data_IF_182095316226
#
_entry.id   IF_182095316226
#
_cell.length_a   1.000
_cell.length_b   1.000
_cell.length_c   1.000
_cell.angle_alpha   90.00
_cell.angle_beta   90.00
_cell.angle_gamma   90.00
#
_symmetry.space_group_name_H-M   'P 1'
#
loop_
_entity.id
_entity.type
_entity.pdbx_description
1 polymer ?
#
# COMPACT_ATOMS: atom_id res chain seq x y z
N UNK A 1 -6.94 -26.79 -15.36
CA UNK A 1 -6.51 -25.85 -15.84
C UNK A 1 -7.12 -24.30 -15.50
N UNK A 2 -7.91 -24.25 -16.18
CA UNK A 2 -8.63 -23.05 -16.42
C UNK A 2 -8.85 -22.10 -15.32
N UNK A 3 -9.85 -22.73 -14.26
CA UNK A 3 -9.77 -22.24 -13.29
C UNK A 3 -8.86 -22.19 -11.81
N UNK A 4 -7.69 -22.77 -12.31
CA UNK A 4 -6.67 -22.41 -11.07
C UNK A 4 -5.82 -20.99 -11.80
N UNK A 5 -5.79 -20.81 -13.46
CA UNK A 5 -5.27 -20.07 -13.77
C UNK A 5 -5.88 -18.95 -13.88
N UNK A 6 -7.19 -19.12 -13.49
CA UNK A 6 -8.08 -17.35 -13.54
C UNK A 6 -8.53 -17.50 -11.90
N UNK A 7 -8.04 -18.15 -11.52
CA UNK A 7 -8.25 -17.60 -9.55
C UNK A 7 -6.64 -16.77 -9.16
N UNK A 8 -5.25 -17.33 -10.02
CA UNK A 8 -4.21 -16.97 -10.28
C UNK A 8 -4.00 -15.72 -10.28
N UNK A 9 -5.07 -15.22 -11.66
CA UNK A 9 -4.81 -14.41 -12.68
C UNK A 9 -5.72 -13.08 -11.03
N UNK A 10 -7.10 -13.45 -10.89
CA UNK A 10 -7.76 -12.70 -9.95
C UNK A 10 -6.84 -12.32 -8.72
N UNK A 11 -6.00 -13.32 -8.20
CA UNK A 11 -5.68 -13.07 -6.91
C UNK A 11 -4.22 -12.01 -7.39
N UNK A 12 -3.71 -12.20 -8.52
CA UNK A 12 -2.67 -10.96 -9.03
C UNK A 12 -2.91 -9.86 -9.85
N UNK A 13 -3.73 -9.51 -10.35
CA UNK A 13 -3.89 -8.86 -11.05
C UNK A 13 -5.88 -8.12 -10.55
N UNK A 14 -6.71 -8.91 -10.19
CA UNK A 14 -7.83 -8.57 -9.40
C UNK A 14 -8.14 -7.85 -8.40
N UNK A 15 -7.17 -7.72 -7.44
CA UNK A 15 -7.11 -6.97 -6.35
C UNK A 15 -6.34 -5.51 -5.72
N UNK A 16 -6.52 -4.34 -5.27
CA UNK A 16 -5.63 -3.52 -5.15
C UNK A 16 -4.70 -4.21 -4.08
N UNK A 17 -3.02 -3.69 -4.70
CA UNK A 17 -1.80 -3.81 -4.33
C UNK A 17 -1.84 -2.87 -3.91
N UNK A 18 -1.16 -2.17 -2.82
CA UNK A 18 0.00 -1.14 -2.07
C UNK A 18 1.15 -1.11 -3.12
N UNK A 19 1.14 -0.22 -4.08
CA UNK A 19 2.16 0.03 -5.15
C UNK A 19 3.70 0.33 -4.32
N UNK A 20 3.80 0.57 -3.33
CA UNK A 20 5.25 0.94 -2.75
C UNK A 20 5.64 -0.64 -2.20
N UNK A 21 4.86 -1.86 -1.63
CA UNK A 21 5.49 -2.93 -1.30
C UNK A 21 4.89 -4.24 -1.67
N UNK A 22 3.78 -3.84 -2.39
CA UNK A 22 2.82 -5.02 -3.33
C UNK A 22 2.16 -5.68 -2.30
N UNK A 23 1.64 -5.34 -0.98
CA UNK A 23 1.06 -6.24 -0.02
C UNK A 23 -0.48 -5.91 -0.33
N UNK A 24 -1.24 -6.58 -0.27
CA UNK A 24 -2.83 -6.73 -1.21
C UNK A 24 -3.37 -6.01 0.32
N UNK A 25 -4.02 -4.90 -0.26
CA UNK A 25 -5.15 -3.81 0.09
C UNK A 25 -6.49 -4.50 0.86
N UNK A 26 -6.49 -4.44 1.93
CA UNK A 26 -7.70 -4.91 2.45
C UNK A 26 -8.68 -3.83 2.41
N UNK A 27 -10.32 -4.29 2.85
CA UNK A 27 -11.04 -2.67 2.94
C UNK A 27 -10.60 -2.23 4.13
N UNK A 28 -9.98 -2.88 5.32
CA UNK A 28 -9.68 -1.94 6.45
C UNK A 28 -8.44 -1.12 6.30
N UNK A 29 -7.96 -1.61 5.37
CA UNK A 29 -6.22 -0.66 5.38
C UNK A 29 -7.23 0.58 4.13
N UNK A 30 -7.74 0.64 3.14
CA UNK A 30 -8.66 1.50 2.20
C UNK A 30 -9.25 1.92 2.82
N UNK A 31 -10.07 2.16 4.01
CA UNK A 31 -10.73 2.78 4.77
C UNK A 31 -9.35 3.62 5.75
N UNK A 32 -8.39 2.93 6.28
CA UNK A 32 -7.97 4.04 6.92
C UNK A 32 -6.90 4.53 6.60
N UNK A 33 -6.36 4.81 5.15
CA UNK A 33 -6.16 5.91 4.04
C UNK A 33 -6.71 5.64 3.00
N UNK A 34 -7.21 6.97 2.87
CA UNK A 34 -8.22 7.89 1.85
C UNK A 34 -6.87 8.62 1.06
N UNK A 35 -6.21 8.18 -0.07
CA UNK A 35 -4.94 8.81 -0.84
C UNK A 35 -5.68 9.55 -2.65
N UNK A 36 -5.24 10.36 -2.81
CA UNK A 36 -5.83 10.85 -4.02
C UNK A 36 -4.71 11.82 -4.33
N UNK A 37 -4.32 12.06 -6.08
CA UNK A 37 -3.89 12.77 -6.41
C UNK A 37 -4.18 14.01 -6.86
N UNK A 38 -5.30 14.79 -7.14
CA UNK A 38 -5.96 16.02 -7.54
C UNK A 38 -6.18 16.98 -6.28
N UNK A 39 -6.51 16.28 -5.24
CA UNK A 39 -7.08 16.91 -3.81
C UNK A 39 -8.05 15.80 -2.85
N UNK A 40 -8.80 16.62 -2.23
CA UNK A 40 -10.00 15.98 -1.26
C UNK A 40 -10.40 15.31 -1.91
N UNK A 41 -10.94 14.02 -2.09
CA UNK A 41 -11.58 13.37 -2.74
C UNK A 41 -11.99 13.07 -4.10
N UNK A 42 -10.59 13.61 -4.80
CA UNK A 42 -10.51 14.37 -6.17
C UNK A 42 -9.35 13.80 -6.88
N UNK A 43 -9.63 13.45 -8.62
CA UNK A 43 -7.99 12.57 -8.92
C UNK A 43 -8.62 10.91 -9.08
N UNK A 44 -6.97 10.77 -9.03
CA UNK A 44 -6.93 9.05 -9.14
C UNK A 44 -7.20 8.39 -7.71
N UNK A 45 -7.81 8.06 -7.23
CA UNK A 45 -7.64 6.70 -6.07
C UNK A 45 -6.30 5.94 -5.66
N UNK A 46 -5.35 6.48 -5.00
CA UNK A 46 -4.50 5.59 -4.76
C UNK A 46 -4.52 4.19 -3.66
N UNK A 47 -3.99 3.75 -3.25
CA UNK A 47 -3.64 2.84 -1.89
C UNK A 47 -2.56 2.20 -1.67
N UNK A 48 -2.47 2.30 -0.09
CA UNK A 48 -1.32 1.72 0.53
C UNK A 48 -1.72 1.56 1.73
N UNK A 49 -0.81 -0.12 2.45
CA UNK A 49 -0.90 -0.68 3.43
C UNK A 49 -0.55 -0.41 4.50
N UNK A 50 0.05 1.24 4.85
CA UNK A 50 0.65 1.41 5.94
C UNK A 50 0.96 2.90 5.76
N UNK A 51 0.82 3.87 7.20
CA UNK A 51 1.51 5.57 6.79
C UNK A 51 2.72 5.60 5.57
N UNK A 52 3.59 4.48 6.64
CA UNK A 52 5.00 4.45 5.64
C UNK A 52 5.36 4.14 4.72
N UNK A 53 4.24 3.56 4.03
CA UNK A 53 3.89 2.97 2.30
C UNK A 53 3.49 4.45 1.96
N UNK A 54 2.35 5.24 1.96
CA UNK A 54 2.15 6.50 2.17
C UNK A 54 2.84 7.25 1.33
N UNK A 55 4.01 7.09 1.81
CA UNK A 55 4.83 8.37 1.81
C UNK A 55 6.11 7.84 1.03
N UNK A 56 6.16 6.61 1.04
CA UNK A 56 6.45 6.40 -0.18
C UNK A 56 6.09 5.98 -1.68
N UNK A 57 5.03 6.29 -1.68
CA UNK A 57 4.08 6.85 -3.22
C UNK A 57 4.86 8.29 -3.36
N UNK A 58 5.62 9.13 -2.93
CA UNK A 58 6.24 10.36 -3.57
C UNK A 58 7.43 9.74 -4.22
N UNK A 59 8.45 8.40 -4.01
CA UNK A 59 8.98 8.33 -4.89
C UNK A 59 9.33 9.24 -6.16
N UNK A 60 10.44 9.98 -6.37
CA UNK A 60 10.69 10.49 -7.65
C UNK A 60 10.84 9.87 -8.53
N UNK A 61 11.08 8.70 -8.72
CA UNK A 61 11.56 8.29 -10.23
C UNK A 61 10.14 7.28 -10.45
N UNK A 62 9.58 6.74 -9.85
CA UNK A 62 8.54 5.84 -9.59
C UNK A 62 6.86 6.38 -9.39
N UNK A 63 6.98 7.48 -8.39
CA UNK A 63 5.69 7.92 -7.63
C UNK A 63 5.12 9.04 -8.68
N UNK A 64 4.44 9.43 -7.32
CA UNK A 64 3.60 10.92 -7.62
C UNK A 64 3.93 11.75 -7.39
N UNK A 65 4.00 13.24 -7.42
CA UNK A 65 4.63 14.43 -7.60
C UNK A 65 3.91 14.85 -5.99
N UNK A 66 2.54 14.86 -5.66
CA UNK A 66 1.88 15.31 -4.89
C UNK A 66 0.41 13.92 -4.36
N UNK A 67 0.12 14.54 -3.34
CA UNK A 67 -0.49 13.01 -2.62
C UNK A 67 -1.54 14.06 -1.70
N UNK A 68 -2.48 14.04 -1.28
CA UNK A 68 -4.15 14.46 -0.60
C UNK A 68 -4.70 12.92 0.49
N UNK A 69 -3.66 13.13 1.82
CA UNK A 69 -4.41 11.92 2.28
C UNK A 69 -5.41 11.95 3.27
N UNK A 70 -6.69 11.73 3.53
CA UNK A 70 -7.04 11.79 5.39
C UNK A 70 -6.89 10.38 5.26
N UNK A 71 -6.57 9.90 6.78
CA UNK A 71 -6.11 9.04 7.91
C UNK A 71 -6.58 9.08 9.14
N UNK A 72 -6.83 8.52 10.20
CA UNK A 72 -6.83 8.88 11.66
C UNK A 72 -6.05 7.95 12.63
N UNK A 73 -6.07 8.77 13.74
CA UNK A 73 -5.14 8.29 14.51
C UNK A 73 -5.67 6.90 15.45
N UNK A 74 -4.47 6.13 15.41
CA UNK A 74 -4.37 4.77 15.47
C UNK A 74 -4.36 4.91 17.09
N UNK A 75 -4.58 5.36 18.27
CA UNK A 75 -4.68 5.69 19.44
C UNK A 75 -6.12 6.23 19.91
N UNK A 76 -6.60 7.35 19.18
CA UNK A 76 -7.81 7.64 19.08
C UNK A 76 -9.01 7.53 18.27
N UNK A 77 -8.76 6.57 17.36
CA UNK A 77 -9.42 6.07 16.56
C UNK A 77 -10.15 7.51 15.18
N UNK A 78 -11.14 7.06 14.46
CA UNK A 78 -11.90 7.64 13.65
C UNK A 78 -12.23 9.65 13.82
N UNK A 79 -12.83 9.33 14.84
CA UNK A 79 -12.80 10.98 15.10
C UNK A 79 -11.85 12.00 15.46
N UNK A 80 -10.55 11.41 15.28
CA UNK A 80 -9.91 11.95 15.10
C UNK A 80 -8.86 11.89 13.91
N UNK A 81 -9.72 12.35 12.71
CA UNK A 81 -8.76 12.69 11.53
C UNK A 81 -6.97 13.47 11.18
N UNK A 82 -6.98 13.09 10.70
CA UNK A 82 -5.15 13.48 10.33
C UNK A 82 -5.56 13.71 8.75
N UNK A 83 -5.33 14.97 7.77
CA UNK A 83 -4.83 15.40 6.90
C UNK A 83 -3.79 15.64 6.68
N UNK A 84 -2.94 14.81 5.30
CA UNK A 84 -1.79 15.30 5.26
C UNK A 84 -1.57 15.72 3.67
N UNK A 85 -1.02 16.84 2.85
CA UNK A 85 -1.06 16.93 1.84
C UNK A 85 0.48 17.35 1.56
N UNK A 86 1.04 16.53 0.28
CA UNK A 86 2.31 16.77 0.06
C UNK A 86 2.91 17.11 -0.72
N UNK A 87 3.76 17.78 -1.56
CA UNK A 87 3.94 17.80 -2.71
C UNK A 87 5.26 17.84 -3.29
N UNK A 88 5.92 18.18 -4.28
CA UNK A 88 7.41 17.99 -4.60
C UNK A 88 8.10 16.66 -4.55
N UNK A 89 7.54 15.83 -4.55
CA UNK A 89 8.01 14.10 -4.37
C UNK A 89 8.37 14.26 -2.58
N UNK A 90 7.45 14.42 -1.52
CA UNK A 90 7.83 14.79 -0.01
C UNK A 90 8.52 15.93 0.53
N UNK A 91 8.83 16.80 -0.47
CA UNK A 91 9.58 18.17 0.08
C UNK A 91 9.06 19.07 0.22
N UNK A 92 7.52 19.15 0.13
CA UNK A 92 6.97 19.99 0.77
C UNK A 92 5.37 19.27 1.42
N UNK A 93 5.02 19.62 2.70
CA UNK A 93 4.14 19.23 3.44
C UNK A 93 3.24 20.17 4.35
N UNK A 94 2.27 19.81 4.12
CA UNK A 94 1.17 20.79 5.13
C UNK A 94 0.28 18.89 6.08
N UNK A 95 0.02 19.73 7.47
CA UNK A 95 -0.63 18.37 8.05
C UNK A 95 -1.31 19.01 8.91
N UNK A 96 -2.97 18.16 9.24
CA UNK A 96 -3.74 19.29 10.62
C UNK A 96 -4.28 17.49 10.97
N UNK A 97 -4.20 17.63 12.03
CA UNK A 97 -2.80 18.17 12.75
C UNK A 97 -1.52 18.51 13.22
N UNK A 98 -1.23 19.76 12.82
CA UNK A 98 0.37 19.96 13.47
C UNK A 98 1.40 18.93 13.49
N UNK A 99 0.60 18.24 14.66
CA UNK A 99 1.17 17.34 15.78
C UNK A 99 1.42 16.17 15.62
N UNK A 100 1.13 15.59 14.75
CA UNK A 100 0.85 14.59 14.15
C UNK A 100 1.88 13.90 13.61
N UNK A 101 2.11 12.81 14.53
CA UNK A 101 3.01 11.91 14.40
C UNK A 101 3.35 10.56 13.50
N UNK A 102 4.20 9.75 13.05
CA UNK A 102 4.80 8.44 12.46
C UNK A 102 5.58 8.33 13.61
N UNK A 103 5.08 6.80 13.93
CA UNK A 103 6.25 5.57 14.96
C UNK A 103 6.35 4.60 13.46
N UNK A 104 7.64 4.61 13.01
CA UNK A 104 8.39 3.98 12.14
C UNK A 104 8.79 2.80 12.80
N UNK A 105 8.06 1.92 13.00
CA UNK A 105 8.78 0.31 13.39
C UNK A 105 9.20 -0.29 12.42
N UNK A 106 9.40 0.01 11.22
CA UNK A 106 9.28 -0.41 10.14
C UNK A 106 10.75 -0.60 9.61
N UNK A 107 11.38 0.67 10.87
CA UNK A 107 12.55 1.22 10.25
C UNK A 107 13.74 -0.23 11.65
N UNK A 108 13.43 -0.73 12.21
CA UNK A 108 13.80 -1.79 12.93
C UNK A 108 13.56 -2.93 12.65
N UNK A 109 12.03 -3.44 12.10
CA UNK A 109 11.52 -4.90 12.22
C UNK A 109 11.47 -5.01 10.48
N UNK A 110 11.60 -4.20 9.46
CA UNK A 110 11.61 -4.48 8.15
C UNK A 110 10.13 -4.22 7.91
N UNK A 111 8.67 -4.66 8.51
CA UNK A 111 7.66 -4.96 8.44
C UNK A 111 6.98 -3.32 8.66
N UNK A 112 6.10 -3.23 7.43
CA UNK A 112 4.94 -2.49 7.64
C UNK A 112 4.06 -2.65 9.21
N UNK A 113 4.16 -4.03 9.32
CA UNK A 113 3.01 -4.18 10.76
C UNK A 113 3.17 -3.16 11.86
N UNK A 114 4.54 -2.70 11.46
CA UNK A 114 5.07 -1.93 12.98
C UNK A 114 5.30 -0.54 12.79
N UNK A 115 4.53 0.04 12.03
CA UNK A 115 3.99 1.24 11.11
C UNK A 115 3.02 1.81 12.09
N UNK A 116 2.81 3.15 12.75
CA UNK A 116 1.59 3.76 13.45
C UNK A 116 1.67 4.92 13.04
N UNK A 117 0.40 5.91 12.81
CA UNK A 117 0.41 7.28 13.00
C UNK A 117 -0.36 7.81 14.68
N UNK A 118 -0.15 8.44 14.76
CA UNK A 118 -0.64 9.20 16.13
C UNK A 118 -0.86 10.74 15.90
N UNK A 119 -2.32 11.25 16.20
CA UNK A 119 -2.82 12.12 16.28
C UNK A 119 -1.66 13.73 16.96
N UNK A 120 -0.82 13.34 18.19
CA UNK A 120 -0.12 13.86 18.97
C UNK A 120 0.92 13.32 19.73
N UNK A 121 1.45 13.80 20.38
CA UNK A 121 3.07 12.95 21.50
C UNK A 121 2.14 12.26 22.51
N UNK A 122 1.16 12.54 22.51
CA UNK A 122 0.19 11.85 24.22
C UNK A 122 -0.14 10.51 23.15
N UNK A 123 -0.82 10.13 22.31
CA UNK A 123 -1.60 9.42 21.46
C UNK A 123 0.18 8.75 21.14
N UNK A 124 1.39 8.91 20.57
CA UNK A 124 2.28 8.01 19.94
C UNK A 124 2.83 7.58 21.75
N UNK A 125 3.16 8.53 22.75
CA UNK A 125 3.70 7.71 23.68
C UNK A 125 2.66 6.70 24.20
N UNK A 126 1.47 6.81 24.38
CA UNK A 126 0.43 5.66 24.55
C UNK A 126 1.02 4.18 23.42
N UNK A 127 0.83 4.95 21.97
CA UNK A 127 1.31 3.73 21.29
C UNK A 127 2.86 2.78 21.30
N UNK A 128 3.76 3.81 22.21
CA UNK A 128 4.83 3.06 22.31
C UNK A 128 4.56 2.29 23.58
N UNK A 129 3.47 2.37 24.25
CA UNK A 129 3.65 1.62 25.40
C UNK A 129 3.04 0.07 25.66
N UNK A 130 1.73 0.65 24.66
CA UNK A 130 0.85 -0.43 24.61
C UNK A 130 0.72 -1.85 22.61
N UNK A 131 1.82 -0.78 22.84
CA UNK A 131 1.67 -1.13 20.83
C UNK A 131 0.64 -1.13 20.00
N UNK A 132 -0.36 -0.87 20.29
CA UNK A 132 -1.47 -0.73 19.71
C UNK A 132 -2.79 -0.85 20.01
N UNK A 133 -3.76 -0.15 19.85
CA UNK A 133 -5.37 -0.53 20.08
C UNK A 133 -6.74 -1.30 19.18
N UNK A 134 -7.46 -0.68 19.54
CA UNK A 134 -8.89 -1.47 18.57
C UNK A 134 -8.80 -0.58 17.62
N UNK A 135 -8.29 0.56 17.47
CA UNK A 135 -8.26 1.51 16.05
C UNK A 135 -7.27 1.07 15.24
N UNK A 136 -5.86 0.04 16.01
CA UNK A 136 -4.79 0.41 14.24
C UNK A 136 -5.53 -0.86 13.67
N UNK A 137 -5.02 -1.39 12.68
CA UNK A 137 -5.36 -2.34 11.87
C UNK A 137 -5.03 -3.78 12.42
N UNK A 138 -5.90 -4.77 11.84
CA UNK A 138 -5.79 -5.45 12.37
C UNK A 138 -3.97 -6.31 12.10
N UNK A 139 -3.95 -6.50 10.81
CA UNK A 139 -2.32 -6.64 10.64
C UNK A 139 -1.66 -6.31 11.87
N UNK A 140 -1.56 -4.77 12.13
CA UNK A 140 -0.67 -4.14 12.94
C UNK A 140 -0.69 -4.39 14.59
N UNK A 141 -1.56 -5.07 14.80
CA UNK A 141 -1.53 -6.27 16.46
C UNK A 141 -0.84 -6.58 16.46
N UNK A 142 0.76 -5.88 16.52
CA UNK A 142 1.87 -6.42 16.82
C UNK A 142 2.62 -4.97 17.56
N UNK A 143 3.14 -5.86 19.16
CA UNK A 143 4.13 -4.26 19.78
C UNK A 143 4.85 -4.02 19.20
N UNK A 144 5.21 -2.72 19.07
CA UNK A 144 6.01 -1.65 18.62
C UNK A 144 7.32 -1.77 19.13
N UNK A 145 8.51 -2.31 18.24
CA UNK A 145 9.84 -2.53 18.69
C UNK A 145 10.38 -1.32 19.47
N UNK A 146 11.28 -1.85 20.57
CA UNK A 146 11.89 -0.63 21.37
C UNK A 146 12.98 0.23 20.88
N UNK A 147 12.84 1.10 20.77
CA UNK A 147 13.46 2.52 19.88
C UNK A 147 12.82 3.01 18.57
N UNK A 148 11.56 2.47 18.67
CA UNK A 148 10.96 2.69 17.90
C UNK A 148 11.03 4.40 17.15
N UNK A 149 11.44 4.83 16.10
CA UNK A 149 11.56 6.24 15.89
C UNK A 149 9.82 7.40 15.65
N UNK A 150 9.72 8.06 16.51
CA UNK A 150 8.68 9.34 16.55
C UNK A 150 9.16 10.20 15.76
N UNK A 151 8.49 10.44 14.39
CA UNK A 151 8.83 12.01 13.98
C UNK A 151 7.60 12.41 13.34
N UNK A 152 7.38 13.79 13.38
CA UNK A 152 6.46 14.58 12.65
C UNK A 152 6.61 13.77 10.89
N UNK A 153 5.49 13.83 11.03
CA UNK A 153 4.49 13.11 9.23
C UNK A 153 5.75 13.91 7.84
N UNK A 154 5.80 15.40 8.22
CA UNK A 154 6.54 16.02 7.17
C UNK A 154 8.03 16.14 7.20
N UNK A 155 8.69 15.43 8.10
CA UNK A 155 9.68 15.39 8.39
C UNK A 155 10.13 13.56 7.59
N UNK A 156 8.99 12.45 7.90
CA UNK A 156 9.44 11.70 7.42
C UNK A 156 9.39 11.41 6.25
N UNK A 157 8.11 12.37 5.40
CA UNK A 157 7.48 12.53 3.65
C UNK A 157 9.33 12.21 2.69
N UNK A 158 9.99 13.31 2.95
CA UNK A 158 11.02 13.50 2.16
C UNK A 158 12.50 11.67 2.01
N UNK A 159 12.30 11.83 3.52
CA UNK A 159 12.99 10.50 4.16
C UNK A 159 12.36 9.19 3.47
N UNK A 160 11.07 9.01 3.47
CA UNK A 160 10.47 8.09 3.04
C UNK A 160 10.59 7.90 1.49
N UNK A 161 10.00 9.02 0.54
CA UNK A 161 10.20 9.08 -0.68
C UNK A 161 11.71 8.78 -1.18
N UNK A 162 12.51 9.76 -0.67
CA UNK A 162 13.56 9.47 -1.24
C UNK A 162 14.99 8.63 -1.07
N UNK A 163 15.30 8.07 0.02
CA UNK A 163 15.35 7.12 0.95
C UNK A 163 14.99 5.64 0.65
N UNK A 164 13.80 4.97 0.79
CA UNK A 164 13.10 3.91 0.31
C UNK A 164 12.51 3.83 -0.65
N UNK A 165 11.38 4.31 -0.78
CA UNK A 165 11.05 4.63 -2.10
C UNK A 165 10.09 3.51 -2.58
N UNK A 166 9.46 3.28 -3.63
CA UNK A 166 8.44 1.84 -4.43
C UNK A 166 9.51 0.65 -4.57
N UNK A 167 9.47 -0.31 -3.53
CA UNK A 167 10.22 -1.09 -3.52
C UNK A 167 9.59 -2.30 -4.53
N UNK A 168 7.95 -2.28 -4.86
CA UNK A 168 7.16 -3.42 -5.65
C UNK A 168 7.55 -3.19 -6.92
N UNK A 169 7.88 -4.33 -7.69
CA UNK A 169 7.83 -4.17 -8.85
C UNK A 169 6.83 -5.44 -9.32
N UNK A 170 5.79 -5.08 -10.06
CA UNK A 170 4.24 -6.10 -10.24
C UNK A 170 4.67 -7.71 -11.53
N UNK A 171 4.90 -8.42 -11.22
CA UNK A 171 4.88 -9.97 -12.14
C UNK A 171 4.64 -9.81 -12.99
N UNK A 172 5.33 -10.04 -13.80
CA UNK A 172 5.12 -9.55 -15.30
C UNK A 172 3.83 -10.31 -16.07
N UNK A 173 3.19 -9.95 -16.46
CA UNK A 173 1.61 -10.24 -17.24
C UNK A 173 1.93 -11.58 -18.33
N UNK A 174 3.51 -11.49 -18.84
CA UNK A 174 4.40 -11.87 -20.17
C UNK A 174 3.98 -13.38 -19.95
N UNK A 175 4.07 -13.74 -18.50
CA UNK A 175 4.29 -15.06 -18.45
C UNK A 175 2.57 -16.12 -18.16
N UNK A 176 1.85 -15.71 -17.65
CA UNK A 176 0.69 -16.36 -17.84
C UNK A 176 -0.01 -15.88 -19.02
N UNK A 177 0.28 -15.10 -19.59
CA UNK A 177 -0.70 -14.50 -21.17
C UNK A 177 0.46 -15.66 -22.18
N UNK A 178 1.60 -16.21 -21.68
CA UNK A 178 2.28 -17.00 -22.61
C UNK A 178 1.77 -18.55 -22.31
N UNK A 179 1.31 -18.57 -21.01
CA UNK A 179 0.86 -20.00 -20.94
C UNK A 179 -0.53 -20.01 -21.86
N UNK A 180 -1.53 -18.89 -21.69
CA UNK A 180 -2.44 -18.53 -22.27
C UNK A 180 -2.82 -19.37 -23.74
N UNK A 181 -1.68 -18.33 -24.58
CA UNK A 181 -1.26 -18.41 -26.06
C UNK A 181 -1.15 -19.84 -26.22
N UNK A 182 -0.08 -20.59 -25.84
CA UNK A 182 0.27 -21.86 -25.85
C UNK A 182 -0.78 -22.72 -25.59
N UNK A 183 -1.47 -22.30 -24.72
CA UNK A 183 -3.07 -23.60 -24.51
C UNK A 183 -4.12 -23.26 -25.36
N UNK A 184 -3.84 -22.13 -26.04
CA UNK A 184 -4.57 -22.16 -27.24
C UNK A 184 -4.34 -22.63 -28.45
N UNK A 185 -3.10 -22.07 -29.05
CA UNK A 185 -2.35 -23.04 -29.94
C UNK A 185 -2.20 -24.69 -30.17
N UNK A 186 -2.63 -25.49 -28.72
CA UNK A 186 -2.40 -26.51 -28.53
C UNK A 186 -3.88 -27.03 -28.54
N UNK A 187 -4.76 -26.28 -28.05
CA UNK A 187 -6.61 -26.91 -28.74
C UNK A 187 -7.07 -26.47 -30.03
N UNK A 188 -6.70 -25.61 -30.82
CA UNK A 188 -7.01 -25.26 -31.89
C UNK A 188 -6.38 -26.50 -32.87
N UNK A 189 -4.82 -26.42 -32.87
CA UNK A 189 -4.13 -27.62 -33.70
C UNK A 189 -4.83 -29.07 -33.19
N UNK A 190 -5.52 -29.47 -32.11
CA UNK A 190 -5.89 -30.61 -32.09
C UNK A 190 -7.47 -30.63 -32.41
N UNK A 191 -8.12 -29.41 -32.25
CA UNK A 191 -9.29 -29.16 -32.90
C UNK A 191 -9.26 -29.86 -34.71
N UNK A 192 -8.18 -29.02 -35.46
CA UNK A 192 -7.67 -29.43 -36.54
C UNK A 192 -7.56 -30.75 -36.90
N UNK A 193 -6.04 -31.31 -36.03
CA UNK A 193 -6.20 -32.62 -35.92
C UNK A 193 -7.80 -33.56 -36.11
N UNK A 194 -8.25 -33.99 -35.32
CA UNK A 194 -9.45 -34.41 -35.17
C UNK A 194 -9.94 -34.59 -35.87
N UNK A 195 -10.60 -33.12 -36.64
CA UNK A 195 -11.37 -32.81 -37.84
C UNK A 195 -10.98 -33.56 -38.86
N UNK A 196 -9.25 -33.74 -39.23
CA UNK A 196 -8.82 -34.54 -40.23
C UNK A 196 -9.06 -35.81 -40.14
N UNK A 197 -8.77 -36.16 -39.06
CA UNK A 197 -8.61 -37.71 -38.60
C UNK A 197 -10.02 -38.27 -38.47
N UNK A 198 -11.56 -37.62 -38.28
CA UNK A 198 -12.82 -37.81 -38.35
C UNK A 198 -13.31 -37.62 -39.81
N UNK A 199 -13.13 -36.88 -40.76
CA UNK A 199 -13.12 -37.28 -41.79
C UNK A 199 -12.17 -38.59 -42.91
N UNK A 200 -11.37 -38.88 -42.50
CA UNK A 200 -10.80 -40.07 -42.75
C UNK A 200 -11.27 -41.69 -42.92
#
# INVERSE_FOLDING_TARGET
>A
MFGATGYLYYQYYGVPRCPACGMIITPEMDEHFKIYTEGWGKGERLHACCIGCVLRLLDPERGWDELYVETFCDYYGPDHPIRIHVWNHGKNCEVDPPTAKILLGAKITGSCASNRIAYDDYAAEQLLKLGYTEHTMSYQHVPLPEGTPVLPVCKAAPMLAEKVGIAYVPPSPALPAGFAIAGAVILVVSIITYRRAAKA
#
